data_IF_813395973006
#
_entry.id   IF_813395973006
#
_cell.length_a   1.000
_cell.length_b   1.000
_cell.length_c   1.000
_cell.angle_alpha   90.00
_cell.angle_beta   90.00
_cell.angle_gamma   90.00
#
_symmetry.space_group_name_H-M   'P 1'
#
loop_
_entity.id
_entity.type
_entity.pdbx_description
1 polymer ?
#
# COMPACT_ATOMS: atom_id res chain seq x y z
N UNK A 1 -3.51 5.56 -9.15
CA UNK A 1 -2.75 7.10 -8.90
C UNK A 1 -3.58 7.85 -8.28
N UNK A 2 -3.03 8.22 -6.48
CA UNK A 2 -3.42 8.77 -6.02
C UNK A 2 -3.65 10.40 -5.81
N UNK A 3 -4.56 10.94 -5.84
CA UNK A 3 -4.68 12.33 -5.51
C UNK A 3 -4.69 12.72 -4.19
N UNK A 4 -3.27 12.93 -3.73
CA UNK A 4 -3.33 13.65 -2.32
C UNK A 4 -2.90 15.00 -1.93
N UNK A 5 -4.04 15.99 -1.16
CA UNK A 5 -3.82 17.20 -0.63
C UNK A 5 -3.07 17.12 0.30
N UNK A 6 -2.26 18.31 0.24
CA UNK A 6 -0.63 18.42 1.39
C UNK A 6 -0.82 19.92 1.44
N UNK A 7 -0.99 20.46 3.02
CA UNK A 7 -1.30 21.38 3.68
C UNK A 7 0.01 22.14 4.60
N UNK A 8 0.94 22.92 3.67
CA UNK A 8 2.29 22.99 4.71
C UNK A 8 1.92 23.94 5.97
N UNK A 9 0.50 24.84 5.93
CA UNK A 9 0.25 25.52 6.97
C UNK A 9 -1.39 25.40 7.70
N UNK A 10 -1.07 23.97 7.98
CA UNK A 10 -2.66 23.58 8.93
C UNK A 10 -3.42 24.23 9.66
N UNK A 11 -2.37 25.52 10.26
CA UNK A 11 -2.98 26.33 11.39
C UNK A 11 -3.60 27.64 11.20
N UNK A 12 -3.46 27.98 10.10
CA UNK A 12 -3.94 29.33 9.54
C UNK A 12 -5.24 29.53 9.38
N UNK A 13 -5.73 30.87 10.16
CA UNK A 13 -7.42 30.38 10.27
C UNK A 13 -8.31 31.18 9.39
N UNK A 14 -7.54 31.08 7.96
CA UNK A 14 -8.15 31.62 6.35
C UNK A 14 -8.61 30.19 5.66
N UNK A 15 -9.57 29.72 6.43
CA UNK A 15 -10.25 28.47 5.63
C UNK A 15 -11.54 28.97 4.60
N UNK A 16 -10.96 30.02 3.74
CA UNK A 16 -12.20 30.69 3.07
C UNK A 16 -12.10 30.65 1.59
N UNK A 17 -11.03 30.43 0.45
CA UNK A 17 -10.91 30.17 -0.44
C UNK A 17 -10.14 28.85 -1.44
N UNK A 18 -8.91 28.43 -0.21
CA UNK A 18 -7.67 28.33 -1.67
C UNK A 18 -6.97 26.87 -0.77
N UNK A 19 -7.76 26.19 0.41
CA UNK A 19 -7.34 24.88 0.85
C UNK A 19 -7.51 23.53 0.18
N UNK A 20 -7.03 22.93 -0.64
CA UNK A 20 -6.96 21.27 -0.97
C UNK A 20 -7.94 20.83 0.53
N UNK A 21 -8.92 20.11 0.61
CA UNK A 21 -9.59 19.35 1.24
C UNK A 21 -8.50 17.80 1.33
N UNK A 22 -8.20 17.85 2.61
CA UNK A 22 -7.60 16.83 2.79
C UNK A 22 -8.54 15.83 3.00
N UNK A 23 -8.70 14.94 1.97
CA UNK A 23 -9.56 13.99 2.05
C UNK A 23 -9.23 12.51 1.92
N UNK A 24 -9.49 11.47 3.38
CA UNK A 24 -9.47 9.98 3.03
C UNK A 24 -10.23 9.65 2.00
N UNK A 25 -8.85 8.73 1.01
CA UNK A 25 -8.84 8.35 0.07
C UNK A 25 -9.49 6.64 0.35
N UNK A 26 -10.78 6.82 0.55
CA UNK A 26 -11.25 4.97 0.46
C UNK A 26 -11.40 3.90 -0.60
N UNK A 27 -10.43 3.42 -1.07
CA UNK A 27 -10.60 2.94 -2.61
C UNK A 27 -10.87 1.31 -2.82
N UNK A 28 -12.65 2.00 -3.02
CA UNK A 28 -13.58 0.79 -3.41
C UNK A 28 -13.56 0.51 -5.05
N UNK A 29 -12.47 -0.49 -5.42
CA UNK A 29 -12.70 -0.80 -6.80
C UNK A 29 -11.53 -1.03 -7.53
N UNK A 30 -11.02 -1.48 -8.20
CA UNK A 30 -10.35 -1.20 -9.61
C UNK A 30 -8.91 -2.08 -9.89
N UNK A 31 -7.88 -2.40 -9.06
CA UNK A 31 -6.65 -2.59 -8.69
C UNK A 31 -6.57 -3.95 -8.90
N UNK A 32 -6.93 -4.57 -10.07
CA UNK A 32 -6.91 -6.01 -11.12
C UNK A 32 -6.08 -7.32 -9.93
N UNK A 33 -5.46 -7.08 -8.92
CA UNK A 33 -4.61 -7.49 -8.13
C UNK A 33 -5.20 -7.95 -6.51
N UNK A 34 -5.00 -9.29 -6.76
CA UNK A 34 -5.12 -9.80 -5.28
C UNK A 34 -5.00 -8.69 -3.58
N UNK A 35 -3.48 -8.31 -3.93
CA UNK A 35 -3.18 -7.02 -2.64
C UNK A 35 -3.72 -5.98 -3.03
N UNK A 36 -4.31 -5.14 -2.55
CA UNK A 36 -5.11 -4.02 -2.50
C UNK A 36 -4.75 -2.45 -1.51
N UNK A 37 -4.45 -1.41 -1.86
CA UNK A 37 -3.69 -0.39 -1.02
C UNK A 37 -5.46 0.19 -0.91
N UNK A 38 -5.88 -0.08 0.21
CA UNK A 38 -7.96 0.07 0.50
C UNK A 38 -8.09 1.40 1.68
N UNK A 39 -6.96 2.12 2.19
CA UNK A 39 -6.76 3.56 2.74
C UNK A 39 -5.95 4.31 2.58
N UNK A 40 -5.66 5.42 2.46
CA UNK A 40 -4.76 6.38 2.75
C UNK A 40 -5.03 7.49 3.61
N UNK A 41 -4.90 7.63 5.06
CA UNK A 41 -4.70 8.73 5.64
C UNK A 41 -3.93 9.80 5.17
N UNK A 42 -4.25 11.22 5.41
CA UNK A 42 -2.50 12.24 5.32
C UNK A 42 -3.15 13.48 6.89
N UNK A 43 -1.89 12.96 7.25
CA UNK A 43 -2.04 14.00 8.30
C UNK A 43 -0.73 15.13 8.45
N UNK A 44 -0.95 16.58 8.10
CA UNK A 44 -0.14 17.17 7.67
C UNK A 44 0.08 18.19 9.09
N UNK A 45 1.43 18.07 9.66
CA UNK A 45 1.62 19.17 10.27
C UNK A 45 3.34 20.39 9.71
N UNK A 46 3.01 21.53 10.29
CA UNK A 46 4.28 22.30 10.05
C UNK A 46 5.12 21.96 9.61
N UNK A 47 5.64 20.92 9.95
CA UNK A 47 7.42 20.41 9.23
C UNK A 47 7.25 19.10 8.59
N UNK A 48 6.16 18.28 8.43
CA UNK A 48 6.05 16.87 7.79
C UNK A 48 4.75 16.67 7.77
N UNK A 49 4.36 16.12 6.39
CA UNK A 49 3.11 15.12 6.10
C UNK A 49 3.24 13.72 5.91
N UNK A 50 2.57 12.79 6.95
CA UNK A 50 2.49 11.77 7.50
C UNK A 50 1.57 11.28 6.24
N UNK A 51 1.78 10.21 5.54
CA UNK A 51 0.69 9.28 4.79
C UNK A 51 0.71 7.95 5.50
N UNK A 52 -0.45 7.51 5.64
CA UNK A 52 -0.81 6.44 6.67
C UNK A 52 -1.48 5.14 5.77
N UNK A 53 -0.64 4.47 4.96
CA UNK A 53 -1.40 3.94 3.83
C UNK A 53 -1.46 2.38 4.47
N UNK A 54 -3.36 1.87 4.40
CA UNK A 54 -3.46 0.65 4.36
C UNK A 54 -3.61 -0.52 3.13
N UNK A 55 -2.90 -1.69 3.47
CA UNK A 55 -3.07 -2.33 2.42
C UNK A 55 -3.55 -3.52 3.08
N UNK A 56 -4.92 -4.22 2.02
CA UNK A 56 -5.30 -5.64 2.19
C UNK A 56 -5.03 -6.55 1.55
N UNK A 57 -5.08 -7.52 1.97
CA UNK A 57 -5.12 -8.90 0.76
C UNK A 57 -6.85 -9.12 1.07
N UNK A 58 -7.43 -8.19 -0.09
CA UNK A 58 -8.76 -8.68 -0.39
C UNK A 58 -9.20 -10.07 -1.52
N UNK A 59 -8.09 -10.86 -1.94
CA UNK A 59 -8.16 -11.95 -2.47
C UNK A 59 -8.45 -12.91 -1.37
N UNK A 60 -8.88 -14.34 -2.03
CA UNK A 60 -8.84 -15.64 -0.85
C UNK A 60 -7.42 -16.51 -1.14
N UNK A 61 -6.48 -15.84 -1.86
CA UNK A 61 -5.32 -16.87 -1.85
C UNK A 61 -4.35 -16.11 -0.77
N UNK A 62 -3.27 -16.86 -0.64
CA UNK A 62 -2.26 -16.60 0.88
C UNK A 62 -1.39 -15.78 -0.10
N UNK A 63 -0.86 -14.59 0.16
CA UNK A 63 0.78 -13.48 -0.26
C UNK A 63 1.07 -14.26 0.45
N UNK A 64 2.49 -14.32 -0.22
CA UNK A 64 3.91 -14.97 -0.33
C UNK A 64 5.19 -13.78 -0.19
N UNK A 65 6.36 -14.32 0.21
CA UNK A 65 7.09 -13.37 -0.07
C UNK A 65 7.81 -13.49 -1.37
N UNK A 66 8.05 -12.21 -2.25
CA UNK A 66 8.84 -12.38 -3.60
C UNK A 66 9.98 -13.01 -3.73
N UNK A 67 10.92 -12.69 -2.45
CA UNK A 67 12.03 -13.14 -2.46
C UNK A 67 11.94 -14.86 -2.80
N UNK A 68 10.84 -15.79 -2.25
CA UNK A 68 10.59 -17.14 -2.29
C UNK A 68 9.75 -17.61 -3.75
N UNK A 69 9.45 -16.40 -4.60
CA UNK A 69 9.02 -17.37 -5.62
C UNK A 69 9.83 -17.14 -6.65
N UNK A 70 10.95 -15.99 -6.20
CA UNK A 70 12.03 -15.93 -7.36
C UNK A 70 13.02 -17.24 -7.56
N UNK A 71 13.02 -18.13 -6.31
CA UNK A 71 14.02 -19.07 -5.84
C UNK A 71 13.41 -20.30 -6.26
N UNK A 72 11.92 -20.30 -7.27
CA UNK A 72 11.49 -21.18 -7.06
C UNK A 72 11.06 -22.37 -6.43
N UNK A 73 10.29 -22.34 -5.71
CA UNK A 73 9.34 -22.91 -4.72
C UNK A 73 10.04 -24.32 -4.86
N UNK A 74 11.28 -24.65 -3.71
CA UNK A 74 11.45 -26.00 -3.53
C UNK A 74 9.80 -25.96 -2.52
N UNK A 75 9.81 -28.05 -2.37
CA UNK A 75 8.28 -28.37 -1.64
C UNK A 75 8.18 -27.74 -0.10
N UNK A 76 9.13 -27.41 0.28
CA UNK A 76 9.42 -26.70 1.87
C UNK A 76 9.36 -25.36 1.77
N UNK A 77 8.09 -24.52 1.34
CA UNK A 77 7.85 -23.10 1.66
C UNK A 77 7.15 -23.09 3.03
N UNK A 78 8.08 -22.71 4.00
CA UNK A 78 8.07 -22.72 5.37
C UNK A 78 6.90 -22.04 5.56
N UNK A 79 5.93 -21.96 6.70
CA UNK A 79 4.98 -20.96 6.76
C UNK A 79 5.32 -19.66 7.39
N UNK A 80 6.70 -19.47 7.79
CA UNK A 80 7.33 -18.34 8.15
C UNK A 80 7.41 -17.59 6.78
N UNK A 81 7.51 -17.52 5.68
CA UNK A 81 7.47 -16.89 4.86
C UNK A 81 5.99 -16.36 4.06
N UNK A 82 4.88 -16.33 4.44
CA UNK A 82 4.26 -15.57 4.23
C UNK A 82 3.63 -14.87 4.82
N UNK A 83 2.82 -13.88 3.97
CA UNK A 83 2.17 -12.42 4.38
C UNK A 83 3.08 -11.43 4.18
N UNK A 84 4.35 -11.44 3.50
CA UNK A 84 5.27 -10.77 3.30
C UNK A 84 4.64 -9.88 2.14
N UNK A 85 4.86 -8.59 2.23
CA UNK A 85 5.00 -7.33 0.66
C UNK A 85 5.91 -7.28 0.55
N UNK A 86 6.76 -6.39 -0.14
CA UNK A 86 7.43 -5.18 -0.67
C UNK A 86 6.90 -3.92 -1.48
N UNK A 87 7.40 -3.60 -0.76
CA UNK A 87 6.89 -1.84 -0.71
C UNK A 87 8.11 -1.10 -1.73
N UNK A 88 7.95 -1.63 -2.74
CA UNK A 88 9.01 -1.48 -3.53
C UNK A 88 9.92 0.25 -4.31
N UNK A 89 8.50 1.34 -4.15
CA UNK A 89 8.65 2.85 -4.27
C UNK A 89 7.45 3.13 -3.48
N UNK A 90 7.48 4.40 -2.67
CA UNK A 90 6.27 4.89 -2.27
C UNK A 90 6.86 6.50 -2.50
N UNK A 91 6.28 7.57 -3.38
CA UNK A 91 6.33 8.10 -4.15
C UNK A 91 5.19 9.55 -4.07
N UNK A 92 6.08 10.59 -3.83
CA UNK A 92 5.26 11.39 -3.74
C UNK A 92 5.52 12.85 -5.01
N UNK A 93 4.64 12.86 -5.97
CA UNK A 93 4.86 13.49 -7.42
C UNK A 93 5.95 12.62 -8.21
N UNK A 94 6.61 13.35 -8.68
CA UNK A 94 7.52 12.30 -9.87
C UNK A 94 8.66 11.49 -8.93
N UNK A 95 9.54 12.52 -8.25
CA UNK A 95 11.14 11.99 -8.15
C UNK A 95 10.93 12.04 -6.08
N UNK A 96 10.18 12.65 -5.40
CA UNK A 96 10.08 12.26 -3.77
C UNK A 96 9.89 11.12 -3.49
N UNK A 97 10.73 9.89 -3.48
CA UNK A 97 10.78 8.92 -2.46
C UNK A 97 10.55 9.65 -1.08
N UNK A 98 9.42 8.67 -0.36
CA UNK A 98 9.29 8.19 0.84
C UNK A 98 10.03 7.61 1.86
N UNK A 99 9.91 8.09 3.00
CA UNK A 99 10.70 7.00 3.86
C UNK A 99 9.16 6.29 5.00
N UNK A 100 9.58 5.23 4.82
CA UNK A 100 8.16 4.26 5.50
C UNK A 100 8.47 3.53 6.84
N UNK A 101 8.01 3.41 7.73
CA UNK A 101 7.52 2.68 8.62
C UNK A 101 6.70 1.72 9.20
N UNK A 102 6.54 0.23 8.93
CA UNK A 102 7.88 -0.02 9.31
C UNK A 102 8.79 -0.41 8.10
N UNK A 103 9.70 -1.00 7.90
CA UNK A 103 10.98 -1.10 6.94
C UNK A 103 10.57 -1.78 6.03
N UNK A 104 10.76 -1.97 5.02
CA UNK A 104 10.41 -3.07 4.07
C UNK A 104 11.93 -4.08 4.31
N UNK A 105 11.14 -5.68 4.09
CA UNK A 105 9.37 -5.69 3.78
C UNK A 105 8.93 -5.83 4.97
N UNK A 106 7.55 -5.58 4.77
CA UNK A 106 6.52 -5.02 5.32
C UNK A 106 5.54 -6.38 5.74
N UNK A 107 5.65 -7.17 6.98
CA UNK A 107 4.86 -7.79 7.59
C UNK A 107 3.08 -7.49 7.77
N UNK A 108 2.52 -8.60 6.88
CA UNK A 108 1.11 -8.31 6.86
C UNK A 108 0.65 -9.05 7.76
N UNK A 109 -0.18 -8.79 9.41
CA UNK A 109 -1.14 -9.44 10.19
C UNK A 109 -2.46 -9.47 9.76
N UNK A 110 -3.14 -10.98 9.73
CA UNK A 110 -4.55 -11.09 9.59
C UNK A 110 -4.72 -10.84 8.14
N UNK A 111 -4.11 -10.63 6.88
CA UNK A 111 -4.19 -10.51 5.68
C UNK A 111 -4.29 -8.45 6.05
N UNK A 112 -3.56 -8.12 6.54
CA UNK A 112 -3.84 -6.56 6.14
C UNK A 112 -2.47 -5.85 7.17
N UNK A 113 -1.86 -4.76 6.28
CA UNK A 113 -0.67 -3.75 6.80
C UNK A 113 -0.82 -2.68 6.87
N UNK A 114 0.05 -1.82 7.92
CA UNK A 114 -0.49 -0.47 7.65
C UNK A 114 1.06 -0.08 7.77
N UNK A 115 1.34 0.99 6.93
CA UNK A 115 2.50 1.94 6.45
C UNK A 115 2.39 3.21 7.04
N UNK A 116 3.28 3.61 7.46
CA UNK A 116 3.49 5.33 7.72
C UNK A 116 4.68 5.86 6.83
N UNK A 117 4.15 6.54 6.09
CA UNK A 117 5.23 7.12 5.00
C UNK A 117 5.00 9.02 4.96
N UNK A 118 6.58 9.15 5.22
CA UNK A 118 6.72 10.78 5.49
C UNK A 118 8.15 11.67 4.52
N UNK A 119 6.77 12.23 4.39
CA UNK A 119 7.50 13.42 3.20
C UNK A 119 8.15 14.57 4.60
N UNK A 120 9.34 15.05 4.24
CA UNK A 120 9.70 15.86 5.33
C UNK A 120 10.11 17.13 4.52
N UNK A 121 9.93 18.35 4.99
CA UNK A 121 9.89 19.96 3.91
C UNK A 121 9.18 19.93 3.22
N UNK A 122 7.68 20.02 3.34
CA UNK A 122 6.23 20.68 2.20
C UNK A 122 6.92 22.00 1.94
N UNK A 123 7.95 22.42 1.29
CA UNK A 123 8.21 23.60 0.37
C UNK A 123 7.03 24.51 0.03
N UNK A 124 6.53 25.08 0.44
CA UNK A 124 5.61 26.00 -0.12
C UNK A 124 4.18 26.94 0.83
N UNK A 125 3.90 28.10 0.33
CA UNK A 125 3.15 29.11 1.18
C UNK A 125 1.60 28.90 0.94
N UNK A 126 1.47 27.87 0.12
CA UNK A 126 -0.12 27.49 0.13
C UNK A 126 -0.15 26.19 0.10
N UNK A 127 -1.69 25.63 0.05
CA UNK A 127 -1.77 24.22 -0.20
C UNK A 127 -1.79 23.57 -2.02
N UNK A 128 -1.37 22.43 -2.44
CA UNK A 128 -1.25 21.63 -3.45
C UNK A 128 -1.63 20.48 -3.18
N UNK A 129 -2.06 20.29 -4.47
CA UNK A 129 -2.40 18.72 -4.71
C UNK A 129 -1.54 17.73 -5.51
N UNK A 130 -0.61 16.57 -4.91
CA UNK A 130 0.30 15.81 -5.44
C UNK A 130 -0.52 14.76 -5.88
N UNK A 131 0.23 13.67 -6.48
CA UNK A 131 -0.07 12.16 -6.65
C UNK A 131 0.76 11.33 -5.90
N UNK A 132 0.15 10.70 -4.81
CA UNK A 132 1.19 9.52 -4.31
C UNK A 132 0.70 8.17 -5.29
N UNK A 133 2.63 7.66 -5.55
CA UNK A 133 2.09 6.16 -6.44
C UNK A 133 2.86 5.40 -4.97
N UNK A 134 2.11 4.49 -4.98
CA UNK A 134 2.58 3.67 -4.55
C UNK A 134 2.68 2.09 -4.82
N UNK A 135 3.71 1.52 -5.31
CA UNK A 135 4.72 0.22 -5.69
C UNK A 135 4.61 -0.79 -5.19
N UNK A 136 3.53 -1.66 -5.39
CA UNK A 136 3.55 -3.24 -4.11
C UNK A 136 4.28 -4.36 -4.98
N UNK A 137 4.70 -5.28 -4.62
CA UNK A 137 5.37 -5.98 -4.90
C UNK A 137 5.23 -7.36 -4.20
N UNK A 138 5.01 -8.84 -4.50
CA UNK A 138 4.80 -9.96 -3.49
C UNK A 138 4.20 -10.91 -4.35
N UNK A 139 4.85 -12.14 -3.91
CA UNK A 139 4.22 -13.75 -4.49
C UNK A 139 2.82 -13.63 -3.94
N UNK A 140 2.11 -14.50 -4.80
CA UNK A 140 0.57 -14.81 -4.55
C UNK A 140 0.26 -16.48 -5.08
N UNK A 141 -0.90 -17.30 -4.21
CA UNK A 141 -0.89 -18.50 -4.65
C UNK A 141 -2.44 -18.48 -4.03
N UNK A 142 -3.35 -19.07 -4.91
CA UNK A 142 -4.48 -19.14 -4.67
C UNK A 142 -4.87 -20.68 -5.17
N UNK A 143 -5.33 -21.51 -3.63
CA UNK A 143 -5.48 -22.68 -4.11
C UNK A 143 -6.60 -23.34 -4.29
N UNK A 144 -7.01 -23.47 -5.60
CA UNK A 144 -8.48 -23.94 -6.40
C UNK A 144 -8.58 -25.39 -5.80
N UNK A 145 -9.30 -25.47 -4.67
CA UNK A 145 -10.09 -27.18 -4.51
C UNK A 145 -10.33 -27.35 -5.99
N UNK A 146 -10.01 -28.22 -6.37
CA UNK A 146 -11.44 -29.10 -7.47
C UNK A 146 -11.59 -30.90 -7.16
N UNK A 147 -12.83 -31.08 -6.45
CA UNK A 147 -12.90 -32.52 -6.36
C UNK A 147 -12.98 -33.12 -7.81
N UNK A 148 -11.95 -33.77 -8.13
CA UNK A 148 -11.93 -34.55 -9.53
C UNK A 148 -12.55 -36.17 -9.27
N UNK A 149 -13.88 -36.19 -9.83
CA UNK A 149 -14.15 -37.83 -9.62
C UNK A 149 -13.58 -38.57 -10.99
N UNK A 150 -12.69 -39.79 -10.39
CA UNK A 150 -12.31 -40.60 -11.35
C UNK A 150 -12.78 -42.01 -11.28
N UNK A 151 -13.45 -41.45 -12.88
CA UNK A 151 -14.60 -43.21 -13.27
C UNK A 151 -13.45 -43.88 -13.76
N UNK A 152 -12.78 -45.01 -13.60
CA UNK A 152 -12.71 -45.99 -14.22
C UNK A 152 -13.91 -46.94 -14.97
N UNK A 153 -13.23 -46.76 -16.33
CA UNK A 153 -14.08 -47.65 -17.31
C UNK A 153 -13.39 -48.99 -17.55
N UNK A 154 -14.31 -50.01 -17.00
CA UNK A 154 -14.01 -51.17 -17.16
C UNK A 154 -14.28 -51.79 -18.76
#
# INVERSE_FOLDING_TARGET
MFKSAVDPEPNKRDLSSDACQVRDVSVSGGQAAPVAVTNVKVESTPQKTIFRITIKNVGKGTVLDQAVVDECLDSDVVFADTNWIDLDSVRLGLDDFLQCEPPNPVKMSGGTATVACTADRIVGTSAYSSVLTVVLTYGYREDIEQKVQLRSTI
#
